data_IF_435758555879
#
_entry.id   IF_435758555879
#
_cell.length_a   1.000
_cell.length_b   1.000
_cell.length_c   1.000
_cell.angle_alpha   90.00
_cell.angle_beta   90.00
_cell.angle_gamma   90.00
#
_symmetry.space_group_name_H-M   'P 1'
#
loop_
_entity.id
_entity.type
_entity.pdbx_description
1 polymer ?
#
# COMPACT_ATOMS: atom_id res chain seq x y z
N UNK A 1 2.52 46.28 6.35
CA UNK A 1 1.77 45.44 6.73
C UNK A 1 1.74 44.54 5.76
N UNK A 2 2.58 43.08 5.94
CA UNK A 2 2.53 42.10 4.86
C UNK A 2 2.91 41.05 6.23
N UNK A 3 2.02 39.97 5.60
CA UNK A 3 2.23 38.89 6.25
C UNK A 3 3.15 37.85 5.21
N UNK A 4 4.35 38.10 6.00
CA UNK A 4 5.30 36.47 5.55
C UNK A 4 4.38 35.17 5.86
N UNK A 5 4.31 34.34 4.85
CA UNK A 5 3.64 32.83 5.18
C UNK A 5 4.90 31.94 5.40
N UNK A 6 5.18 31.78 6.16
CA UNK A 6 6.33 30.72 6.65
C UNK A 6 6.16 29.36 6.31
N UNK A 7 6.62 28.92 5.55
CA UNK A 7 6.49 27.70 4.87
C UNK A 7 7.56 27.16 5.81
N UNK A 8 6.52 26.05 6.27
CA UNK A 8 7.37 24.93 7.18
C UNK A 8 7.70 23.99 6.01
N UNK A 9 9.09 23.84 5.67
CA UNK A 9 9.30 22.73 4.88
C UNK A 9 9.42 21.36 5.55
N UNK A 10 8.44 20.46 5.41
CA UNK A 10 8.80 19.67 6.16
C UNK A 10 9.61 18.87 5.47
N UNK A 11 11.16 18.71 6.59
CA UNK A 11 12.69 18.16 6.45
C UNK A 11 11.79 16.46 6.26
N UNK A 12 11.98 15.87 5.39
CA UNK A 12 12.32 14.48 5.00
C UNK A 12 13.20 13.99 5.53
N UNK A 13 13.88 13.38 6.39
CA UNK A 13 15.20 13.23 7.40
C UNK A 13 15.23 11.39 6.22
N UNK A 14 15.63 12.42 5.06
CA UNK A 14 16.21 10.74 4.07
C UNK A 14 17.76 9.98 4.32
N UNK A 15 17.76 9.30 5.57
CA UNK A 15 18.94 8.50 5.52
C UNK A 15 18.99 8.11 3.97
N UNK A 16 20.16 8.15 3.18
CA UNK A 16 20.51 7.67 1.76
C UNK A 16 19.80 5.97 2.25
N UNK A 17 19.69 5.02 1.31
CA UNK A 17 19.03 4.30 1.17
C UNK A 17 20.64 3.18 0.98
N UNK A 18 20.28 2.22 1.81
CA UNK A 18 21.36 1.07 1.82
C UNK A 18 21.66 0.69 0.38
N UNK A 19 23.27 0.53 -0.18
CA UNK A 19 23.43 0.34 -1.26
C UNK A 19 23.17 -0.89 -1.47
N UNK A 20 22.10 -1.17 -2.57
CA UNK A 20 21.89 -2.80 -2.91
C UNK A 20 23.42 -3.67 -3.34
N UNK A 21 23.11 -4.75 -2.58
CA UNK A 21 24.14 -5.59 -2.79
C UNK A 21 24.20 -5.84 -4.61
N UNK A 22 25.27 -6.40 -4.78
CA UNK A 22 25.43 -7.11 -6.54
C UNK A 22 24.62 -7.45 -6.59
N UNK A 23 23.58 -7.61 -7.62
CA UNK A 23 23.00 -8.46 -8.07
C UNK A 23 21.21 -7.75 -7.74
N UNK A 24 20.79 -7.38 -6.92
CA UNK A 24 19.66 -6.48 -6.03
C UNK A 24 19.40 -5.32 -6.93
N UNK A 25 18.15 -5.48 -7.27
CA UNK A 25 17.56 -4.08 -7.80
C UNK A 25 17.20 -3.31 -7.00
N UNK A 26 17.35 -2.30 -7.32
CA UNK A 26 17.00 -1.09 -6.28
C UNK A 26 15.76 -1.00 -5.58
N UNK A 27 15.16 -0.53 -4.71
CA UNK A 27 13.95 -0.65 -4.03
C UNK A 27 12.88 0.13 -4.92
N UNK A 28 11.58 0.12 -4.75
CA UNK A 28 10.47 0.58 -5.41
C UNK A 28 10.52 2.15 -5.36
N UNK A 29 10.49 3.22 -6.03
CA UNK A 29 11.16 4.59 -6.17
C UNK A 29 9.62 5.65 -5.54
N UNK A 30 8.59 4.79 -5.88
CA UNK A 30 7.19 5.32 -5.51
C UNK A 30 6.50 4.21 -4.56
N UNK A 31 6.13 4.79 -3.53
CA UNK A 31 4.78 3.84 -3.07
C UNK A 31 3.63 4.93 -2.68
N UNK A 32 2.68 4.48 -3.05
CA UNK A 32 1.11 4.72 -2.76
C UNK A 32 0.22 4.16 -1.95
N UNK A 33 -0.59 4.77 -0.95
CA UNK A 33 -1.63 3.92 -0.25
C UNK A 33 -3.64 4.55 -1.12
N UNK A 34 -4.12 3.69 -1.36
CA UNK A 34 -5.15 3.83 -1.75
C UNK A 34 -6.14 3.53 -1.26
N UNK A 35 -6.94 4.01 -0.56
CA UNK A 35 -8.07 3.94 0.19
C UNK A 35 -9.28 3.68 -0.52
N UNK A 36 -9.59 2.36 -0.24
CA UNK A 36 -11.07 1.79 -1.55
C UNK A 36 -12.13 2.29 -1.68
N UNK A 37 -12.68 3.20 -0.41
CA UNK A 37 -13.97 3.51 -0.01
C UNK A 37 -13.72 4.64 -0.51
N UNK A 38 -13.03 5.96 -0.02
CA UNK A 38 -12.84 7.37 -0.10
C UNK A 38 -12.03 7.93 -1.46
N UNK A 39 -11.51 6.57 -2.39
CA UNK A 39 -11.07 6.90 -3.15
C UNK A 39 -9.58 7.92 -3.48
N UNK A 40 -9.31 7.94 -1.98
CA UNK A 40 -7.98 8.98 -1.58
C UNK A 40 -7.18 8.42 -1.98
N UNK A 41 -5.67 8.83 -2.69
CA UNK A 41 -4.50 8.46 -2.94
C UNK A 41 -3.73 9.44 -2.00
N UNK A 42 -2.78 8.70 -1.47
CA UNK A 42 -1.45 9.35 -0.91
C UNK A 42 -0.39 8.65 -0.59
N UNK A 43 0.74 9.49 -0.57
CA UNK A 43 2.12 8.51 -0.05
C UNK A 43 2.19 8.59 1.10
N UNK A 44 3.12 7.16 1.54
CA UNK A 44 3.34 6.85 3.11
C UNK A 44 3.93 8.23 3.67
N UNK A 45 3.55 8.52 5.35
CA UNK A 45 4.15 9.67 5.97
C UNK A 45 5.73 8.87 6.02
N UNK A 46 6.14 7.79 5.92
CA UNK A 46 7.71 7.48 6.19
C UNK A 46 7.55 5.98 5.47
N UNK A 47 8.76 5.99 4.89
CA UNK A 47 9.36 4.54 3.94
C UNK A 47 10.39 4.35 4.70
N UNK A 48 10.44 2.97 4.91
CA UNK A 48 11.88 2.09 5.39
C UNK A 48 12.03 1.10 4.73
N UNK A 49 13.32 0.64 3.97
CA UNK A 49 13.22 -0.43 3.44
C UNK A 49 14.47 -1.28 4.33
N UNK A 50 13.99 -2.16 4.17
CA UNK A 50 14.93 -3.83 5.25
C UNK A 50 15.19 -4.78 4.32
N UNK A 51 16.36 -4.76 4.40
CA UNK A 51 17.13 -5.96 3.81
C UNK A 51 17.28 -6.94 4.45
N UNK A 52 17.44 -8.12 4.06
CA UNK A 52 18.21 -9.60 4.91
C UNK A 52 18.85 -9.50 5.45
N UNK A 53 19.60 -8.65 5.38
CA UNK A 53 20.87 -8.34 6.46
C UNK A 53 20.83 -7.34 7.31
N UNK A 54 19.89 -6.76 6.83
CA UNK A 54 19.87 -5.34 8.02
C UNK A 54 18.75 -5.90 9.44
N UNK A 55 18.94 -5.57 10.80
CA UNK A 55 18.73 -5.44 11.89
C UNK A 55 16.97 -5.23 12.07
N UNK A 56 16.30 -6.02 11.74
CA UNK A 56 15.08 -5.99 12.38
C UNK A 56 14.45 -4.48 13.18
N UNK A 57 13.87 -3.40 12.85
CA UNK A 57 13.69 -2.31 13.59
C UNK A 57 12.61 -2.60 14.65
N UNK A 58 13.05 -1.86 15.53
CA UNK A 58 11.84 -2.00 17.17
C UNK A 58 11.07 -0.90 16.48
N UNK A 59 9.39 -1.28 16.62
CA UNK A 59 8.79 -0.54 15.83
C UNK A 59 7.78 -0.17 17.10
N UNK A 60 7.42 1.22 17.87
CA UNK A 60 6.53 1.48 18.92
C UNK A 60 5.14 0.47 18.70
N UNK A 61 4.44 -0.04 19.59
CA UNK A 61 3.58 -0.87 20.13
C UNK A 61 2.32 0.53 19.34
N UNK A 62 2.15 1.20 19.24
CA UNK A 62 0.99 1.97 18.75
C UNK A 62 1.50 2.43 16.91
N UNK A 63 2.31 2.00 16.84
CA UNK A 63 2.69 1.89 14.87
C UNK A 63 1.75 1.65 14.00
N UNK A 64 0.77 2.30 13.45
CA UNK A 64 -0.01 1.72 12.15
C UNK A 64 1.17 1.93 11.04
N UNK A 65 1.66 0.76 11.09
CA UNK A 65 2.45 0.25 10.05
C UNK A 65 1.86 -1.09 9.05
N UNK A 66 2.78 -0.58 7.40
CA UNK A 66 2.15 -1.49 6.56
C UNK A 66 3.38 -2.15 6.19
N UNK A 67 3.41 -3.30 6.35
CA UNK A 67 4.51 -4.22 6.24
C UNK A 67 4.25 -4.93 4.51
N UNK A 68 5.77 -4.90 3.75
CA UNK A 68 5.57 -5.23 2.43
C UNK A 68 6.70 -5.69 2.24
N UNK A 69 6.66 -7.27 1.67
CA UNK A 69 7.60 -8.33 1.19
C UNK A 69 7.80 -8.02 -0.08
N UNK A 70 8.76 -7.89 -0.88
CA UNK A 70 9.34 -7.78 -1.35
C UNK A 70 10.16 -9.10 -2.41
N UNK A 71 10.16 -9.68 -3.36
CA UNK A 71 11.07 -10.52 -4.04
C UNK A 71 12.22 -9.67 -5.04
N UNK A 72 13.14 -10.67 -5.13
CA UNK A 72 14.08 -10.21 -5.94
C UNK A 72 14.35 -9.49 -7.05
N UNK A 73 12.81 -9.59 -7.83
CA UNK A 73 11.95 -9.26 -9.28
C UNK A 73 11.32 -8.02 -9.02
N UNK A 74 11.38 -7.18 -7.75
CA UNK A 74 10.70 -5.88 -7.38
C UNK A 74 9.04 -6.90 -7.33
N UNK A 75 8.47 -7.73 -7.09
CA UNK A 75 7.46 -8.47 -6.69
C UNK A 75 6.95 -8.20 -5.33
N UNK A 76 5.35 -7.46 -5.04
CA UNK A 76 5.00 -7.72 -3.95
C UNK A 76 4.66 -9.53 -3.42
N UNK A 77 5.17 -10.09 -2.55
CA UNK A 77 5.11 -11.41 -1.97
C UNK A 77 3.76 -11.49 -1.13
N UNK A 78 4.21 -10.35 -0.29
CA UNK A 78 3.17 -10.46 0.99
C UNK A 78 2.98 -8.77 1.51
N UNK A 79 1.41 -8.43 1.44
CA UNK A 79 1.62 -6.87 2.24
C UNK A 79 0.58 -7.20 3.53
N UNK A 80 0.66 -6.82 4.61
CA UNK A 80 0.16 -6.46 5.74
C UNK A 80 -0.25 -5.24 6.37
N UNK A 81 -1.26 -4.85 6.84
CA UNK A 81 -1.31 -3.89 8.12
C UNK A 81 -1.50 -4.28 9.29
N UNK A 82 -0.76 -3.25 10.29
CA UNK A 82 -0.98 -3.68 11.47
C UNK A 82 -1.62 -2.50 12.00
N UNK A 83 -2.42 -1.48 11.22
CA UNK A 83 -3.20 -0.52 11.98
C UNK A 83 -4.99 -1.50 12.36
N UNK A 84 -5.24 -1.06 13.27
CA UNK A 84 -6.82 -1.90 13.88
C UNK A 84 -8.03 -1.30 12.80
N UNK A 85 -7.67 0.06 12.28
CA UNK A 85 -8.52 0.36 11.74
C UNK A 85 -8.56 0.38 9.96
N UNK A 86 -7.68 0.04 9.22
CA UNK A 86 -6.95 0.08 7.96
C UNK A 86 -6.80 -1.32 7.80
N UNK A 87 -7.05 -1.83 6.61
CA UNK A 87 -6.52 -3.17 6.66
C UNK A 87 -6.12 -3.61 5.06
N UNK A 88 -5.01 -4.19 4.84
CA UNK A 88 -4.68 -4.54 3.23
C UNK A 88 -5.87 -5.16 2.25
N UNK A 89 -5.74 -4.23 1.47
CA UNK A 89 -6.88 -5.72 0.27
C UNK A 89 -6.51 -5.81 -0.99
N UNK A 90 -5.00 -5.53 -1.35
CA UNK A 90 -4.74 -5.60 -2.25
C UNK A 90 -3.06 -4.64 -2.50
N UNK A 91 -2.61 -4.85 -3.37
CA UNK A 91 -1.15 -4.24 -3.92
C UNK A 91 -1.43 -4.35 -5.78
N UNK A 92 -0.66 -3.12 -6.11
CA UNK A 92 -0.22 -3.30 -7.47
C UNK A 92 1.17 -2.84 -8.05
N UNK A 93 1.54 -3.35 -8.78
CA UNK A 93 2.89 -3.06 -8.90
C UNK A 93 3.23 -2.37 -10.35
N UNK A 94 3.58 -1.56 -10.98
CA UNK A 94 3.36 -0.95 -11.94
C UNK A 94 4.77 -0.01 -12.06
N UNK A 95 5.21 0.63 -13.69
CA UNK A 95 5.93 1.54 -14.09
C UNK A 95 5.94 2.66 -13.31
N UNK A 96 6.81 3.22 -12.77
CA UNK A 96 6.60 4.59 -11.73
C UNK A 96 6.70 5.67 -12.86
N UNK A 97 6.04 6.85 -13.02
CA UNK A 97 6.07 7.80 -14.08
C UNK A 97 7.31 8.56 -13.69
N UNK A 98 8.02 8.83 -15.26
CA UNK A 98 8.44 9.74 -15.37
C UNK A 98 8.73 11.10 -15.26
N UNK A 99 9.05 11.74 -13.81
CA UNK A 99 9.04 12.85 -13.48
C UNK A 99 9.87 13.59 -14.17
N UNK A 100 11.07 13.07 -14.24
CA UNK A 100 12.22 14.02 -14.75
C UNK A 100 12.54 13.15 -15.89
N UNK A 101 12.51 14.52 -16.49
CA UNK A 101 12.11 13.99 -18.59
C UNK A 101 12.97 12.93 -19.13
N UNK A 102 12.65 12.49 -20.16
CA UNK A 102 13.18 11.58 -21.04
C UNK A 102 14.98 10.57 -20.80
N UNK A 103 14.94 10.86 -19.95
CA UNK A 103 16.80 10.33 -19.66
C UNK A 103 16.96 9.67 -19.04
N UNK A 104 15.53 8.92 -18.14
CA UNK A 104 15.70 7.59 -17.35
C UNK A 104 14.46 6.53 -18.15
N UNK A 105 15.33 5.88 -19.07
CA UNK A 105 14.48 4.77 -20.04
C UNK A 105 14.17 3.76 -19.07
N UNK A 106 14.17 3.68 -17.59
CA UNK A 106 13.74 3.05 -16.52
C UNK A 106 12.88 4.01 -15.47
N UNK A 107 11.97 4.28 -15.76
CA UNK A 107 11.07 5.31 -14.60
C UNK A 107 10.97 4.47 -13.18
N UNK A 108 11.52 3.81 -12.55
CA UNK A 108 11.92 2.48 -11.21
C UNK A 108 10.42 2.20 -11.43
N UNK A 109 9.89 1.56 -10.13
CA UNK A 109 9.23 0.51 -9.85
C UNK A 109 7.94 1.10 -8.81
N UNK A 110 6.70 1.42 -9.10
CA UNK A 110 5.61 1.98 -8.53
C UNK A 110 5.02 0.93 -7.53
N UNK A 111 4.87 1.05 -6.40
CA UNK A 111 3.65 0.48 -5.72
C UNK A 111 2.57 0.58 -5.20
N UNK A 112 1.28 0.25 -6.07
CA UNK A 112 -0.14 0.71 -4.64
C UNK A 112 -0.60 -0.08 -4.08
N UNK A 113 -0.72 0.35 -2.75
CA UNK A 113 -1.43 -0.35 -1.49
C UNK A 113 -2.67 -0.16 -1.78
N UNK A 114 -3.67 -1.02 -1.91
CA UNK A 114 -4.36 -0.99 -1.67
C UNK A 114 -5.49 -1.02 -0.58
N UNK A 115 -5.92 -0.50 0.72
CA UNK A 115 -6.61 -0.80 1.48
C UNK A 115 -7.78 -0.11 2.24
N UNK A 116 -9.00 -0.43 3.07
CA UNK A 116 -9.75 -0.45 3.46
C UNK A 116 -10.34 0.27 4.79
N UNK A 117 -10.30 1.47 5.05
CA UNK A 117 -10.67 1.33 6.72
C UNK A 117 -11.71 0.26 6.92
N UNK A 118 -11.56 0.09 8.29
CA UNK A 118 -12.58 -0.89 9.05
C UNK A 118 -13.68 0.51 10.25
N UNK A 119 -13.62 1.72 9.48
CA UNK A 119 -14.51 2.48 9.76
C UNK A 119 -16.08 1.85 9.71
N UNK A 120 -17.09 1.61 11.07
CA UNK A 120 -18.17 1.04 11.10
C UNK A 120 -18.48 -0.26 10.99
N UNK A 121 -17.32 -1.28 11.69
CA UNK A 121 -17.63 -1.61 12.71
C UNK A 121 -18.75 -1.48 13.43
N UNK A 122 -19.78 -2.75 13.32
CA UNK A 122 -21.17 -2.54 14.37
C UNK A 122 -20.93 -1.73 15.97
N UNK A 123 -21.54 -0.59 15.69
CA UNK A 123 -20.87 0.05 17.17
C UNK A 123 -22.43 -0.78 17.82
N UNK A 124 -21.98 -0.42 19.00
CA UNK A 124 -23.15 -0.68 20.31
C UNK A 124 -24.05 0.53 20.35
N UNK A 125 -25.12 0.69 19.73
CA UNK A 125 -25.60 1.91 19.08
C UNK A 125 -26.15 2.54 17.99
N UNK A 126 -25.41 1.72 16.87
CA UNK A 126 -26.04 1.56 15.49
C UNK A 126 -27.57 1.20 15.26
N UNK A 127 -27.82 2.32 14.95
CA UNK A 127 -29.44 1.79 14.56
C UNK A 127 -29.74 0.20 13.21
N UNK A 128 -30.33 -0.50 13.27
CA UNK A 128 -30.94 -1.14 12.57
C UNK A 128 -30.62 -1.19 11.13
N UNK A 129 -30.76 -0.38 10.17
CA UNK A 129 -30.87 0.21 9.31
C UNK A 129 -29.10 0.55 9.08
N UNK A 130 -28.67 1.54 9.54
CA UNK A 130 -27.28 1.43 9.73
C UNK A 130 -26.40 0.04 9.28
N UNK A 131 -26.83 -0.85 10.92
CA UNK A 131 -26.45 -2.11 10.80
C UNK A 131 -26.37 -2.58 9.28
N UNK A 132 -27.84 -2.77 8.74
CA UNK A 132 -27.90 -3.57 7.81
C UNK A 132 -27.14 -3.39 6.42
N UNK A 133 -27.01 -1.57 6.72
CA UNK A 133 -26.07 -0.46 5.26
C UNK A 133 -24.96 -1.41 5.30
N UNK A 134 -24.30 -1.21 7.05
CA UNK A 134 -22.66 -1.56 7.38
C UNK A 134 -22.71 -3.50 6.89
N UNK A 135 -23.19 -3.98 6.84
CA UNK A 135 -23.39 -5.80 6.88
C UNK A 135 -23.13 -5.66 5.33
N UNK A 136 -24.18 -4.75 4.14
CA UNK A 136 -23.80 -5.07 2.63
C UNK A 136 -22.60 -4.36 2.54
N UNK A 137 -22.40 -3.14 2.89
CA UNK A 137 -20.86 -2.91 2.43
C UNK A 137 -19.80 -3.88 2.94
N UNK A 138 -19.80 -4.09 4.14
CA UNK A 138 -19.11 -5.80 4.34
C UNK A 138 -19.29 -6.61 3.70
N UNK A 139 -19.81 -6.62 3.05
CA UNK A 139 -20.16 -8.57 2.38
C UNK A 139 -19.89 -8.11 1.08
N UNK A 140 -20.00 -6.64 0.12
CA UNK A 140 -19.32 -6.65 -0.70
C UNK A 140 -18.03 -6.30 -0.61
N UNK A 141 -17.00 -5.95 0.33
CA UNK A 141 -15.72 -6.13 0.45
C UNK A 141 -15.47 -7.64 0.58
N UNK A 142 -16.17 -8.03 1.40
CA UNK A 142 -15.87 -9.80 1.74
C UNK A 142 -15.27 -10.21 0.28
N UNK A 143 -16.86 -10.07 -0.53
CA UNK A 143 -16.85 -10.76 -1.60
C UNK A 143 -15.57 -10.05 -2.54
N UNK A 144 -15.30 -9.11 -2.87
CA UNK A 144 -13.82 -8.50 -3.58
C UNK A 144 -12.59 -8.68 -2.96
N UNK A 145 -12.50 -9.06 -1.56
CA UNK A 145 -11.16 -9.93 -1.18
C UNK A 145 -11.26 -11.15 -1.82
N UNK A 146 -12.43 -12.21 -1.71
CA UNK A 146 -12.30 -13.60 -2.17
C UNK A 146 -11.96 -13.47 -3.92
N UNK A 147 -12.34 -12.47 -4.17
CA UNK A 147 -12.16 -12.12 -5.85
C UNK A 147 -10.59 -11.91 -6.20
N UNK A 148 -9.89 -11.01 -5.33
CA UNK A 148 -8.13 -10.72 -5.04
C UNK A 148 -8.00 -11.62 -4.56
N UNK A 149 -8.14 -12.62 -3.95
CA UNK A 149 -7.67 -13.73 -3.83
C UNK A 149 -6.42 -14.57 -4.50
N UNK A 150 -5.54 -14.59 -4.75
CA UNK A 150 -4.78 -16.04 -5.70
C UNK A 150 -5.68 -16.78 -5.92
N UNK A 151 -6.45 -17.76 -5.31
CA UNK A 151 -6.49 -18.88 -5.36
C UNK A 151 -8.13 -19.14 -6.78
N UNK A 152 -8.14 -17.92 -7.22
CA UNK A 152 -9.42 -17.69 -8.40
C UNK A 152 -9.02 -17.92 -9.92
N UNK A 153 -7.48 -18.28 -10.30
CA UNK A 153 -6.92 -18.14 -11.27
C UNK A 153 -7.02 -19.50 -11.64
N UNK A 154 -8.04 -20.01 -12.19
CA UNK A 154 -7.97 -21.15 -12.90
C UNK A 154 -9.33 -21.52 -13.56
N UNK A 155 -8.87 -21.49 -15.44
CA UNK A 155 -9.99 -22.47 -16.25
C UNK A 155 -10.81 -21.96 -16.61
N UNK A 156 -10.78 -21.57 -18.25
CA UNK A 156 -11.35 -21.44 -19.04
C UNK A 156 -10.38 -22.03 -20.28
N UNK A 157 -10.40 -23.61 -19.96
CA UNK A 157 -9.70 -24.39 -20.98
C UNK A 157 -9.98 -24.45 -22.40
N UNK A 158 -8.90 -24.33 -23.31
CA UNK A 158 -8.98 -24.20 -24.71
C UNK A 158 -10.08 -25.14 -25.36
N UNK A 159 -10.94 -24.90 -26.37
CA UNK A 159 -11.48 -25.81 -27.22
C UNK A 159 -10.98 -25.08 -28.45
N UNK A 160 -9.55 -26.19 -28.80
CA UNK A 160 -9.91 -26.64 -30.21
C UNK A 160 -10.74 -27.28 -30.67
N UNK A 161 -11.38 -26.80 -31.47
CA UNK A 161 -11.97 -27.66 -33.17
C UNK A 161 -12.37 -26.63 -34.10
#
# INVERSE_FOLDING_TARGET
MDPSLSYHQASILSTPPPHPSPGQRPPPSLILLKDTQTQSTRPPRRIQYIFSDDPVPSLPPSSKAVMIDMDHENKVVNAMSMSEDWQVVGTEVAKSPNWFGEQQEDGGVMVTIQGTGVEGGIRKGDDIFEMARKFTERNATLRSMIDLSPGKAKNVEGKVL
#
